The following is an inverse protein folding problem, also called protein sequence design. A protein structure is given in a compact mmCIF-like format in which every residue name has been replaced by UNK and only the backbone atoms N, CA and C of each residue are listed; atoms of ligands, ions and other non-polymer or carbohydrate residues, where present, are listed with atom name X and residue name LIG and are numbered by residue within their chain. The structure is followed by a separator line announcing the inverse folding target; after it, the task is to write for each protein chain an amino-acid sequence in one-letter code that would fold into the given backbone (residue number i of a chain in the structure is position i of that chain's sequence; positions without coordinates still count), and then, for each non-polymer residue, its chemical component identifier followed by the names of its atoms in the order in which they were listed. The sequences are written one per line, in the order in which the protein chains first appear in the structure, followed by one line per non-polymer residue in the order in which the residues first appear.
data_IF_260573285088
#
_entry.id   IF_260573285088
#
_cell.length_a   1.000
_cell.length_b   1.000
_cell.length_c   1.000
_cell.angle_alpha   90.00
_cell.angle_beta   90.00
_cell.angle_gamma   90.00
#
_symmetry.space_group_name_H-M   'P 1'
#
loop_
_entity.id
_entity.type
_entity.pdbx_description
1 polymer ?
#
# COMPACT_ATOMS: atom_id res chain seq x y z
N UNK A 1 -3.76 25.81 -29.09
CA UNK A 1 -4.95 25.16 -28.01
C UNK A 1 -3.87 25.10 -26.66
N UNK A 2 -4.10 25.15 -25.33
CA UNK A 2 -3.34 24.65 -24.63
C UNK A 2 -2.88 23.24 -24.09
N UNK A 3 -1.86 22.55 -24.28
CA UNK A 3 -1.87 21.23 -23.97
C UNK A 3 -1.56 21.90 -22.30
N UNK A 4 -2.55 20.89 -21.59
CA UNK A 4 -2.88 21.44 -20.01
C UNK A 4 -1.66 19.90 -19.34
N UNK A 5 -0.47 20.40 -19.31
CA UNK A 5 0.66 19.67 -18.26
C UNK A 5 0.18 19.76 -17.26
N UNK A 6 -0.47 19.07 -16.84
CA UNK A 6 -1.54 17.99 -15.79
C UNK A 6 -0.58 17.64 -15.35
N UNK A 7 1.00 17.27 -13.80
CA UNK A 7 1.83 16.47 -13.45
C UNK A 7 1.04 15.56 -12.46
N UNK A 8 0.25 14.76 -12.82
CA UNK A 8 -0.40 13.73 -11.66
C UNK A 8 1.06 12.82 -11.52
N UNK A 9 1.05 12.50 -10.38
CA UNK A 9 2.76 11.87 -9.73
C UNK A 9 1.90 10.20 -10.49
N UNK A 10 3.17 9.51 -10.72
CA UNK A 10 3.18 8.18 -11.77
C UNK A 10 1.95 7.11 -10.54
N UNK A 11 1.80 7.33 -9.68
CA UNK A 11 1.49 6.69 -8.88
C UNK A 11 -0.75 6.75 -9.56
N UNK A 12 -0.94 7.57 -10.03
CA UNK A 12 -2.18 7.86 -10.87
C UNK A 12 -2.69 7.29 -12.47
N UNK A 13 -1.07 6.72 -12.66
CA UNK A 13 -1.80 6.30 -14.29
C UNK A 13 -1.50 4.99 -14.21
N UNK A 14 -2.08 4.41 -13.44
CA UNK A 14 -2.16 2.75 -13.10
C UNK A 14 -3.13 1.99 -14.12
N UNK A 15 -3.98 2.98 -14.99
CA UNK A 15 -5.47 2.58 -15.83
C UNK A 15 -4.55 1.60 -16.78
N UNK A 16 -4.32 1.20 -17.21
CA UNK A 16 -4.01 0.08 -18.67
C UNK A 16 -3.79 -1.29 -18.47
N UNK A 17 -4.19 -1.91 -16.83
CA UNK A 17 -3.90 -2.66 -16.74
C UNK A 17 -4.96 -4.01 -15.91
N UNK A 18 -5.93 -4.84 -16.58
CA UNK A 18 -7.09 -5.46 -15.83
C UNK A 18 -6.92 -5.49 -14.48
N UNK A 19 -7.82 -4.27 -14.18
CA UNK A 19 -7.90 -3.77 -12.84
C UNK A 19 -8.44 -4.26 -11.57
N UNK A 20 -7.73 -4.74 -10.54
CA UNK A 20 -8.32 -5.16 -9.50
C UNK A 20 -8.44 -3.36 -8.87
N UNK A 21 -9.51 -2.67 -9.64
CA UNK A 21 -9.71 -1.37 -9.64
C UNK A 21 -10.38 -1.05 -8.47
N UNK A 22 -11.68 -2.02 -7.70
CA UNK A 22 -12.54 -1.64 -6.54
C UNK A 22 -11.35 -1.61 -5.18
N UNK A 23 -10.53 -2.21 -5.30
CA UNK A 23 -9.63 -1.76 -3.90
C UNK A 23 -8.27 -1.05 -3.90
N UNK A 24 -8.60 -0.57 -2.40
CA UNK A 24 -8.28 0.55 -2.09
C UNK A 24 -7.52 0.84 -0.88
N UNK A 25 -6.73 1.06 -0.57
CA UNK A 25 -5.88 1.10 0.61
C UNK A 25 -6.08 2.11 1.25
N UNK A 26 -6.20 2.17 2.31
CA UNK A 26 -6.79 4.10 3.02
C UNK A 26 -6.36 4.16 4.10
N UNK A 27 -5.06 5.42 4.49
CA UNK A 27 -5.05 5.56 5.78
C UNK A 27 -5.53 6.62 6.17
N UNK A 28 -6.09 6.86 7.29
CA UNK A 28 -6.65 7.98 7.94
C UNK A 28 -6.39 8.61 9.25
N UNK A 29 -6.14 9.10 10.25
CA UNK A 29 -5.93 9.67 11.42
C UNK A 29 -7.17 9.63 12.08
N UNK A 30 -7.82 8.61 13.37
CA UNK A 30 -9.07 8.65 14.16
C UNK A 30 -8.76 8.69 15.56
N UNK A 31 -8.78 9.82 15.91
CA UNK A 31 -9.04 10.25 17.37
C UNK A 31 -7.32 10.05 17.64
N UNK A 32 -7.01 10.48 16.78
CA UNK A 32 -5.22 11.05 16.94
C UNK A 32 -4.61 9.85 16.85
N UNK A 33 -4.93 8.38 16.48
CA UNK A 33 -4.76 7.02 15.88
C UNK A 33 -4.67 6.89 14.55
N UNK A 34 -3.25 6.56 14.09
CA UNK A 34 -2.98 6.19 12.41
C UNK A 34 -4.02 4.75 11.98
N UNK A 35 -4.73 4.80 11.34
CA UNK A 35 -5.60 3.46 11.07
C UNK A 35 -5.43 3.20 9.39
N UNK A 36 -5.49 2.20 9.23
CA UNK A 36 -4.85 1.52 7.40
C UNK A 36 -6.32 0.50 7.48
N UNK A 37 -6.88 0.96 5.98
CA UNK A 37 -7.98 0.09 5.69
C UNK A 37 -7.79 -0.49 4.57
N UNK A 38 -8.49 -1.19 4.23
CA UNK A 38 -9.00 -1.71 2.42
C UNK A 38 -10.04 -1.15 2.17
N UNK A 39 -10.55 -0.36 1.49
CA UNK A 39 -11.93 -0.35 0.62
C UNK A 39 -12.18 -1.39 -0.48
N UNK A 40 -13.44 -2.02 -0.62
CA UNK A 40 -13.47 -2.32 -2.18
C UNK A 40 -14.80 -3.02 -1.43
N UNK A 41 -15.56 -2.05 -2.98
CA UNK A 41 -17.18 -2.25 -2.82
C UNK A 41 -17.49 -0.59 -2.43
N UNK A 42 -16.94 0.43 -1.69
CA UNK A 42 -17.48 1.31 -0.67
C UNK A 42 -17.43 0.55 0.78
N UNK A 43 -16.60 -0.34 0.77
CA UNK A 43 -16.88 -1.09 2.03
C UNK A 43 -15.57 -1.27 2.74
N UNK A 44 -15.07 -0.79 4.23
CA UNK A 44 -13.92 -0.54 4.52
C UNK A 44 -13.82 -2.03 5.82
N UNK A 45 -12.67 -2.42 5.36
CA UNK A 45 -11.85 -3.58 5.84
C UNK A 45 -10.81 -3.07 6.55
N UNK A 46 -10.76 -3.56 8.12
CA UNK A 46 -9.53 -2.85 8.64
C UNK A 46 -8.50 -3.71 8.36
N UNK A 47 -7.19 -3.14 7.53
CA UNK A 47 -6.08 -4.18 7.51
C UNK A 47 -5.27 -4.96 8.40
N UNK A 48 -5.40 -4.62 9.68
CA UNK A 48 -4.72 -4.97 10.39
C UNK A 48 -4.95 -6.60 11.04
N UNK A 49 -5.39 -7.46 10.08
CA UNK A 49 -6.19 -8.72 10.12
C UNK A 49 -6.40 -9.80 9.14
N UNK A 50 -6.15 -9.53 8.14
CA UNK A 50 -6.92 -10.27 6.81
C UNK A 50 -5.82 -11.30 6.31
N UNK A 51 -4.65 -11.68 6.80
CA UNK A 51 -3.72 -12.87 6.64
C UNK A 51 -2.81 -13.18 7.33
N UNK A 52 -2.35 -13.71 8.61
CA UNK A 52 -1.08 -13.77 9.24
C UNK A 52 -1.74 -15.47 10.31
N UNK A 53 -0.50 -16.13 10.64
CA UNK A 53 -0.63 -16.93 11.71
C UNK A 53 0.28 -16.29 12.58
N UNK A 54 0.56 -16.43 14.04
CA UNK A 54 0.68 -15.77 14.98
C UNK A 54 2.20 -15.85 14.97
N UNK A 55 2.65 -16.57 14.15
CA UNK A 55 4.80 -16.97 14.61
C UNK A 55 4.88 -15.69 13.64
N UNK A 56 4.23 -14.39 12.94
CA UNK A 56 5.04 -13.37 12.16
C UNK A 56 4.58 -12.36 13.33
N UNK A 57 3.87 -12.59 14.23
CA UNK A 57 4.10 -11.08 15.06
C UNK A 57 4.97 -10.47 15.67
N UNK A 58 5.62 -11.02 16.44
CA UNK A 58 7.22 -10.67 17.02
C UNK A 58 7.87 -10.13 15.95
N UNK A 59 8.32 -10.42 14.92
CA UNK A 59 9.02 -9.59 14.21
C UNK A 59 8.70 -8.24 13.74
N UNK A 60 7.36 -7.65 13.54
CA UNK A 60 7.16 -6.39 13.36
C UNK A 60 6.99 -5.14 14.83
N UNK A 61 7.41 -5.88 15.60
CA UNK A 61 6.83 -5.39 17.16
C UNK A 61 8.15 -4.20 17.17
N UNK A 62 9.59 -4.96 16.68
CA UNK A 62 10.95 -3.99 16.51
C UNK A 62 10.73 -3.32 15.52
N UNK A 63 9.97 -2.68 14.30
CA UNK A 63 10.19 -1.88 12.94
C UNK A 63 9.26 -0.85 13.50
N UNK A 64 10.57 0.20 12.62
CA UNK A 64 9.63 1.53 12.77
C UNK A 64 7.81 1.73 11.76
N UNK A 65 7.29 2.74 12.20
CA UNK A 65 5.93 2.71 11.71
C UNK A 65 5.55 2.38 10.25
N UNK A 66 6.32 3.63 9.62
CA UNK A 66 6.31 3.28 8.19
C UNK A 66 6.99 1.96 7.05
N UNK A 67 7.85 1.38 8.00
CA UNK A 67 8.21 -0.17 7.66
C UNK A 67 7.13 -1.12 7.83
N UNK A 68 6.42 -1.14 8.83
CA UNK A 68 5.27 -1.71 9.11
C UNK A 68 4.35 -1.64 8.16
N UNK A 69 4.12 -0.14 7.71
CA UNK A 69 2.96 0.21 6.62
C UNK A 69 3.25 -0.82 5.40
N UNK A 70 4.49 -0.51 5.19
CA UNK A 70 5.23 -0.91 3.63
C UNK A 70 4.65 -2.25 3.57
N UNK A 71 4.94 -3.25 4.71
CA UNK A 71 5.27 -4.45 4.84
C UNK A 71 2.97 -5.06 4.95
N UNK A 72 2.35 -4.09 5.04
CA UNK A 72 1.21 -4.79 5.31
C UNK A 72 0.50 -4.64 4.12
N UNK A 73 0.46 -3.50 3.20
CA UNK A 73 0.26 -3.45 2.14
C UNK A 73 0.65 -4.38 1.09
N UNK A 74 2.40 -4.42 0.85
CA UNK A 74 2.99 -5.55 0.17
C UNK A 74 2.20 -7.00 0.37
N UNK A 75 1.62 -7.18 1.85
CA UNK A 75 1.79 -8.91 2.15
C UNK A 75 0.51 -8.92 1.65
N UNK A 76 -0.61 -7.78 1.81
CA UNK A 76 -1.81 -8.03 0.92
C UNK A 76 -1.69 -8.04 -0.41
N UNK A 77 -0.57 -7.09 -1.15
CA UNK A 77 -0.74 -7.01 -2.79
C UNK A 77 -0.18 -8.30 -2.86
N UNK A 78 0.61 -9.26 -2.44
CA UNK A 78 1.34 -10.49 -2.90
C UNK A 78 0.32 -11.79 -2.43
N UNK A 79 -0.91 -11.48 -1.88
CA UNK A 79 -1.58 -12.56 -1.55
C UNK A 79 -0.82 -12.98 -0.45
N UNK A 80 0.15 -12.73 0.63
CA UNK A 80 0.65 -13.23 1.71
C UNK A 80 2.13 -13.96 1.61
N UNK A 81 2.49 -13.49 0.24
CA UNK A 81 4.00 -13.75 -0.05
C UNK A 81 5.21 -13.05 0.74
N UNK A 82 5.44 -13.39 2.05
CA UNK A 82 6.20 -13.16 2.92
C UNK A 82 7.53 -12.79 2.15
N UNK A 83 8.19 -13.19 1.69
CA UNK A 83 9.95 -13.46 1.29
C UNK A 83 9.70 -12.04 -0.09
N UNK A 84 9.00 -12.09 -0.65
CA UNK A 84 8.40 -10.93 -1.76
C UNK A 84 8.29 -9.92 -0.94
N UNK A 85 7.59 -10.17 0.04
CA UNK A 85 7.19 -9.00 0.90
C UNK A 85 8.49 -7.90 1.88
N UNK A 86 9.15 -8.89 2.32
CA UNK A 86 10.43 -8.79 2.38
C UNK A 86 11.48 -7.88 2.00
N UNK A 87 11.68 -8.63 0.76
CA UNK A 87 12.62 -8.04 -0.39
C UNK A 87 12.26 -6.71 -0.81
N UNK A 88 11.00 -6.59 -0.96
CA UNK A 88 10.30 -4.67 -1.52
C UNK A 88 10.52 -3.77 -0.23
N UNK A 89 10.21 -4.13 0.66
CA UNK A 89 9.89 -3.37 2.10
C UNK A 89 10.64 -2.14 1.93
N UNK A 90 12.02 -2.48 1.84
CA UNK A 90 12.53 -1.11 2.29
C UNK A 90 12.42 -0.42 0.88
N UNK A 91 12.51 -0.52 -0.20
CA UNK A 91 12.55 0.32 -1.38
C UNK A 91 11.05 0.85 -1.58
N UNK A 92 9.96 -0.06 -0.84
CA UNK A 92 8.69 0.33 -0.77
C UNK A 92 8.24 1.47 0.04
N UNK A 93 9.18 1.41 1.24
CA UNK A 93 9.15 2.24 2.12
C UNK A 93 9.40 3.79 1.79
N UNK A 94 10.72 4.12 1.44
CA UNK A 94 11.31 4.83 0.46
C UNK A 94 10.39 5.51 -0.39
N UNK A 95 10.39 5.16 -1.60
CA UNK A 95 9.55 5.24 -2.41
C UNK A 95 8.20 5.62 -2.56
N UNK A 96 7.19 5.01 -1.91
CA UNK A 96 5.63 4.98 -2.17
C UNK A 96 5.45 5.32 -0.42
N UNK A 97 6.01 4.84 0.64
CA UNK A 97 4.81 5.17 1.91
C UNK A 97 5.57 6.62 2.72
N UNK A 98 6.85 7.36 2.46
CA UNK A 98 7.60 8.16 2.38
C UNK A 98 6.65 9.40 1.94
N UNK A 99 6.36 9.40 1.04
CA UNK A 99 5.55 10.50 0.03
C UNK A 99 4.06 10.23 0.21
N UNK A 100 3.46 9.29 1.77
CA UNK A 100 2.41 9.73 1.40
C UNK A 100 1.81 10.77 2.92
N UNK A 101 0.69 11.23 2.41
CA UNK A 101 0.70 12.37 3.11
C UNK A 101 0.11 12.11 4.69
N UNK A 102 0.56 12.51 5.83
CA UNK A 102 0.29 12.28 7.20
C UNK A 102 -1.34 12.36 8.00
N UNK A 103 -1.77 13.68 6.77
CA UNK A 103 -3.37 14.11 7.27
C UNK A 103 -4.20 12.99 6.98
N UNK A 104 -3.72 11.95 6.07
CA UNK A 104 -4.99 10.82 5.37
C UNK A 104 -4.58 10.69 3.99
N UNK A 105 -4.44 9.61 3.23
CA UNK A 105 -3.84 8.94 1.92
C UNK A 105 -4.54 8.24 0.88
N UNK A 106 -5.11 8.20 -0.18
CA UNK A 106 -5.55 6.44 -0.29
C UNK A 106 -4.73 5.89 -1.74
N UNK A 107 -4.67 5.26 -1.84
CA UNK A 107 -3.28 3.88 -2.42
C UNK A 107 -4.58 3.21 -3.05
N UNK A 108 -4.19 2.65 -4.70
CA UNK A 108 -4.98 1.89 -5.12
C UNK A 108 -4.07 0.55 -5.12
N UNK A 109 -4.62 -0.50 -5.22
CA UNK A 109 -3.78 -1.85 -4.83
C UNK A 109 -3.20 -2.06 -6.55
N UNK A 110 -4.03 -2.09 -7.57
CA UNK A 110 -3.72 -1.98 -9.06
C UNK A 110 -1.73 -1.31 -8.80
N UNK A 111 -2.24 -0.20 -8.08
CA UNK A 111 -0.84 0.56 -8.65
C UNK A 111 0.64 -0.20 -7.51
N UNK A 112 -0.13 -0.55 -6.52
CA UNK A 112 1.11 -1.44 -5.69
C UNK A 112 1.66 -2.78 -6.49
N UNK A 113 0.63 -2.99 -7.28
CA UNK A 113 0.36 -4.47 -8.32
C UNK A 113 1.84 -3.73 -9.46
N UNK A 114 1.61 -2.98 -10.02
CA UNK A 114 2.37 -2.32 -11.08
C UNK A 114 3.43 -2.07 -10.89
N UNK A 115 3.81 -1.18 -9.21
CA UNK A 115 4.79 -1.05 -8.57
C UNK A 115 5.94 -2.22 -8.91
N UNK A 116 5.40 -3.16 -7.97
CA UNK A 116 6.00 -4.72 -7.56
C UNK A 116 6.41 -5.18 -8.85
N UNK A 117 5.67 -5.13 -9.83
CA UNK A 117 6.02 -5.81 -11.13
C UNK A 117 7.18 -5.04 -12.01
N UNK A 118 7.55 -3.73 -11.86
CA UNK A 118 8.42 -3.17 -11.87
C UNK A 118 9.76 -3.06 -11.33
N UNK A 119 9.60 -3.57 -10.46
CA UNK A 119 10.90 -3.73 -9.07
C UNK A 119 11.33 -4.83 -9.55
N UNK A 120 10.79 -6.38 -10.24
CA UNK A 120 10.90 -7.36 -10.67
C UNK A 120 11.61 -7.72 -11.51
N UNK A 121 11.17 -6.97 -13.16
CA UNK A 121 11.89 -6.91 -14.18
C UNK A 121 13.45 -5.88 -14.20
#
# INVERSE_FOLDING_TARGET
MTYDSETYPSWQRADEYIVDSERVYVGRCEGGVPRVYLEESGTLYPLRKLTRPESMREMWQAENMACRLALTILFDATWGDVNLSRTLCHKFTLEVVAELPESGWRLRRDFVWAWIRLKLS
#
